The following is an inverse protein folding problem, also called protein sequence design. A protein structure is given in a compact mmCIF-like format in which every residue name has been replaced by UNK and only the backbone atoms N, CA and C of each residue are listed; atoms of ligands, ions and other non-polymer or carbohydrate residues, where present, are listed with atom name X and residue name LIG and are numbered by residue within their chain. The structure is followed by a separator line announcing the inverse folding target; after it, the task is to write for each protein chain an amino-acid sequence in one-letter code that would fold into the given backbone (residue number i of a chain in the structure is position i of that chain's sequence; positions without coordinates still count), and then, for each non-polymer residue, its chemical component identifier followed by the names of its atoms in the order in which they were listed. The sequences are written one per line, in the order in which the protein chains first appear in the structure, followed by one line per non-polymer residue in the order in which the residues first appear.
data_IF_632476838771
#
_entry.id   IF_632476838771
#
_cell.length_a   1.000
_cell.length_b   1.000
_cell.length_c   1.000
_cell.angle_alpha   90.00
_cell.angle_beta   90.00
_cell.angle_gamma   90.00
#
_symmetry.space_group_name_H-M   'P 1'
#
loop_
_entity.id
_entity.type
_entity.pdbx_description
1 polymer ?
#
# COMPACT_ATOMS: atom_id res chain seq x y z
N UNK A 1 -40.20 -10.40 28.56
CA UNK A 1 -39.51 -9.71 28.63
C UNK A 1 -38.14 -9.30 27.20
N UNK A 2 -38.63 -8.29 26.48
CA UNK A 2 -37.19 -8.65 25.67
C UNK A 2 -35.99 -7.62 25.95
N UNK A 3 -35.01 -8.81 25.86
CA UNK A 3 -33.74 -7.76 25.93
C UNK A 3 -33.77 -6.71 25.13
N UNK A 4 -33.28 -5.22 26.08
CA UNK A 4 -32.68 -3.99 25.55
C UNK A 4 -31.57 -4.70 24.46
N UNK A 5 -31.74 -4.56 23.24
CA UNK A 5 -31.06 -4.20 22.46
C UNK A 5 -30.08 -2.99 22.81
N UNK A 6 -28.42 -2.43 22.76
CA UNK A 6 -28.31 -1.64 23.05
C UNK A 6 -28.26 -0.69 21.43
N UNK A 7 -28.78 1.20 22.04
CA UNK A 7 -29.18 1.97 20.77
C UNK A 7 -28.22 1.78 19.77
N UNK A 8 -28.28 1.89 18.41
CA UNK A 8 -27.43 2.06 17.57
C UNK A 8 -26.36 3.45 17.44
N UNK A 9 -26.53 4.16 18.75
CA UNK A 9 -25.66 5.13 18.93
C UNK A 9 -24.64 4.61 19.92
N UNK A 10 -24.59 3.53 20.86
CA UNK A 10 -23.68 2.75 21.75
C UNK A 10 -22.88 2.43 20.58
N UNK A 11 -23.47 1.35 20.00
CA UNK A 11 -22.21 0.72 19.57
C UNK A 11 -21.85 1.27 18.45
N UNK A 12 -21.99 2.46 17.57
CA UNK A 12 -21.04 3.60 17.11
C UNK A 12 -20.03 4.29 17.77
N UNK A 13 -20.66 4.45 19.41
CA UNK A 13 -19.61 5.52 20.14
C UNK A 13 -18.47 4.59 20.76
N UNK A 14 -18.74 2.84 20.99
CA UNK A 14 -17.82 1.77 21.35
C UNK A 14 -16.59 1.49 20.33
N UNK A 15 -17.61 1.42 19.20
CA UNK A 15 -16.57 1.54 17.90
C UNK A 15 -15.78 2.33 17.56
N UNK A 16 -16.05 3.53 17.49
CA UNK A 16 -15.31 4.85 17.30
C UNK A 16 -14.23 4.86 18.88
N UNK A 17 -14.53 4.64 20.11
CA UNK A 17 -13.59 4.38 21.02
C UNK A 17 -12.38 3.36 20.74
N UNK A 18 -12.75 2.27 20.24
CA UNK A 18 -11.76 1.32 20.18
C UNK A 18 -10.78 1.28 19.23
N UNK A 19 -11.76 2.09 18.20
CA UNK A 19 -10.48 2.43 16.50
C UNK A 19 -9.26 3.76 17.60
N UNK A 20 -10.31 4.52 18.00
CA UNK A 20 -9.29 5.20 18.49
C UNK A 20 -8.18 4.95 19.86
N UNK A 21 -8.56 3.75 20.37
CA UNK A 21 -7.53 3.18 21.11
C UNK A 21 -6.24 2.51 20.22
N UNK A 22 -6.89 1.68 18.81
CA UNK A 22 -5.79 0.93 18.29
C UNK A 22 -5.58 2.07 17.24
N UNK A 23 -5.66 2.95 16.83
CA UNK A 23 -5.10 4.24 16.64
C UNK A 23 -4.07 4.77 17.51
N UNK A 24 -4.23 4.96 18.72
CA UNK A 24 -3.07 5.53 19.73
C UNK A 24 -2.04 3.87 19.87
N UNK A 25 -1.80 3.19 19.61
CA UNK A 25 -1.55 2.19 19.47
C UNK A 25 0.07 2.79 19.31
N UNK A 26 1.38 2.83 19.69
CA UNK A 26 2.56 2.45 20.18
C UNK A 26 3.25 1.39 19.04
N UNK A 27 4.64 1.44 18.45
CA UNK A 27 5.01 0.32 17.88
C UNK A 27 6.59 0.24 18.59
N UNK A 28 7.11 -0.19 19.39
CA UNK A 28 8.65 -0.17 19.92
C UNK A 28 9.69 -0.75 18.23
N UNK A 29 10.09 0.03 17.81
CA UNK A 29 11.27 0.40 17.01
C UNK A 29 12.46 0.30 17.52
N UNK A 30 13.25 -0.17 17.78
CA UNK A 30 14.64 0.00 18.54
C UNK A 30 14.64 0.60 20.37
N UNK A 31 14.48 1.90 20.39
CA UNK A 31 15.02 2.59 21.28
C UNK A 31 13.40 3.80 21.16
N UNK A 32 12.86 3.66 19.78
CA UNK A 32 12.16 4.03 19.76
C UNK A 32 10.29 3.78 20.08
N UNK A 33 9.43 4.91 20.91
CA UNK A 33 8.20 4.51 20.47
C UNK A 33 7.62 5.26 19.11
N UNK A 34 6.99 3.99 18.30
CA UNK A 34 6.39 5.23 16.97
C UNK A 34 4.88 5.09 16.98
N UNK A 35 4.13 6.12 17.05
CA UNK A 35 2.36 5.89 16.96
C UNK A 35 1.83 5.25 15.85
N UNK A 36 1.38 4.27 15.78
CA UNK A 36 0.73 4.07 14.27
C UNK A 36 -0.21 5.17 13.42
N UNK A 37 -0.63 6.05 13.95
CA UNK A 37 -1.19 6.71 13.25
C UNK A 37 -0.61 8.42 14.05
N UNK A 38 0.60 9.10 12.94
CA UNK A 38 0.79 10.32 13.95
C UNK A 38 -0.22 11.16 14.16
N UNK A 39 -0.05 11.90 15.06
CA UNK A 39 -1.18 13.34 14.84
C UNK A 39 -0.79 14.27 13.30
N UNK A 40 -2.18 14.58 13.23
CA UNK A 40 -2.46 15.77 12.18
C UNK A 40 -1.97 14.99 10.61
N UNK A 41 -1.62 13.42 10.96
CA UNK A 41 -1.32 13.06 9.34
C UNK A 41 -2.33 12.89 8.82
N UNK A 42 -2.46 13.39 6.85
CA UNK A 42 -3.22 14.34 5.95
C UNK A 42 -3.13 13.12 5.26
N UNK A 43 -4.33 12.06 4.72
CA UNK A 43 -4.69 11.90 3.54
C UNK A 43 -4.68 12.56 2.28
N UNK A 44 -4.26 12.72 1.12
CA UNK A 44 -4.56 13.51 -0.30
C UNK A 44 -5.27 12.67 -1.26
N UNK A 45 -6.40 12.91 -1.56
CA UNK A 45 -6.83 12.35 -2.31
C UNK A 45 -6.33 12.80 -3.89
N UNK A 46 -5.85 11.45 -4.90
CA UNK A 46 -5.70 11.81 -6.14
C UNK A 46 -6.35 11.65 -7.42
N UNK A 47 -7.27 11.16 -7.24
CA UNK A 47 -7.97 10.48 -8.42
C UNK A 47 -9.60 10.22 -7.87
N UNK A 48 -10.59 9.94 -8.48
CA UNK A 48 -11.83 9.34 -8.84
C UNK A 48 -12.16 8.47 -9.80
N UNK A 49 -12.41 7.30 -9.68
CA UNK A 49 -12.75 6.72 -8.18
C UNK A 49 -11.95 6.48 -7.38
N UNK A 50 -11.56 5.61 -6.61
CA UNK A 50 -10.93 5.68 -5.41
C UNK A 50 -9.13 5.51 -5.48
N UNK A 51 -8.33 6.73 -5.44
CA UNK A 51 -6.81 6.88 -5.21
C UNK A 51 -6.68 8.05 -4.17
N UNK A 52 -6.15 7.63 -3.16
CA UNK A 52 -5.35 8.24 -2.21
C UNK A 52 -4.30 8.24 -1.36
N UNK A 53 -3.33 9.55 -1.16
CA UNK A 53 -1.91 9.59 -0.49
C UNK A 53 -1.98 9.85 0.62
N UNK A 54 -0.94 9.36 1.34
CA UNK A 54 -0.23 9.93 3.05
C UNK A 54 1.07 9.64 2.93
N UNK A 55 1.46 10.88 3.41
CA UNK A 55 3.05 10.75 3.85
C UNK A 55 3.84 10.80 5.29
N UNK A 56 4.15 9.53 5.38
CA UNK A 56 4.70 9.53 6.91
C UNK A 56 6.11 9.79 7.52
N UNK A 57 5.99 11.21 7.75
CA UNK A 57 7.22 12.20 8.09
C UNK A 57 8.38 11.63 8.87
N UNK A 58 7.61 10.71 9.55
CA UNK A 58 8.36 9.73 10.59
C UNK A 58 8.97 8.43 10.24
N UNK A 59 9.03 8.50 8.88
CA UNK A 59 9.68 7.30 8.47
C UNK A 59 11.47 6.90 8.40
N UNK A 60 12.07 7.91 8.63
CA UNK A 60 13.52 8.05 8.92
C UNK A 60 13.67 7.14 10.49
N UNK A 61 12.88 7.08 10.97
CA UNK A 61 12.88 6.11 12.56
C UNK A 61 12.79 4.75 12.73
N UNK A 62 12.35 4.60 11.59
CA UNK A 62 12.48 3.03 11.46
C UNK A 62 12.62 1.93 9.36
N UNK A 63 13.17 3.52 8.51
CA UNK A 63 13.16 2.85 7.76
C UNK A 63 14.85 1.94 7.29
N UNK A 64 15.45 2.17 8.14
CA UNK A 64 17.11 1.16 7.72
C UNK A 64 16.51 0.09 8.70
N UNK A 65 15.82 -0.12 9.46
CA UNK A 65 15.84 -1.33 10.61
C UNK A 65 14.85 -1.98 9.23
N UNK A 66 14.14 -1.48 8.73
CA UNK A 66 12.96 -2.27 8.06
C UNK A 66 13.53 -2.58 6.70
N UNK A 67 14.44 -1.89 6.09
CA UNK A 67 15.12 -2.12 4.76
C UNK A 67 16.40 -3.33 4.80
N UNK A 68 16.58 -3.52 6.07
CA UNK A 68 18.04 -4.45 6.57
C UNK A 68 16.53 -5.72 6.89
N UNK A 69 15.72 -5.84 7.00
CA UNK A 69 14.90 -6.94 7.70
C UNK A 69 14.52 -7.46 6.39
N UNK A 70 14.09 -6.48 5.08
CA UNK A 70 13.47 -7.01 3.67
C UNK A 70 14.40 -7.95 3.27
N UNK A 71 15.82 -7.37 3.53
CA UNK A 71 16.99 -7.81 2.79
C UNK A 71 17.41 -8.69 3.27
N UNK A 72 17.11 -9.52 4.47
CA UNK A 72 17.29 -10.52 5.47
C UNK A 72 16.36 -11.36 4.73
N UNK A 73 15.35 -11.15 5.00
CA UNK A 73 14.24 -12.21 4.69
C UNK A 73 13.83 -12.71 2.98
N UNK A 74 14.82 -11.48 2.09
CA UNK A 74 15.31 -12.04 1.08
C UNK A 74 16.21 -13.28 0.82
N UNK A 75 16.70 -13.24 1.56
CA UNK A 75 17.42 -14.16 1.60
C UNK A 75 16.92 -16.16 1.89
N UNK A 76 15.91 -15.92 2.71
CA UNK A 76 15.09 -16.93 3.56
C UNK A 76 13.94 -17.65 2.06
N UNK A 77 14.40 -18.99 1.99
CA UNK A 77 13.76 -19.65 1.22
C UNK A 77 11.93 -19.91 1.63
N UNK A 78 11.61 -19.09 2.71
CA UNK A 78 10.23 -19.79 2.76
C UNK A 78 9.74 -18.14 2.87
N UNK A 79 10.40 -17.00 2.44
CA UNK A 79 9.49 -16.28 1.93
C UNK A 79 9.51 -15.26 0.99
N UNK A 80 11.52 -15.59 -0.37
CA UNK A 80 11.55 -15.54 -1.35
C UNK A 80 10.06 -16.24 -2.38
N UNK A 81 9.83 -15.30 -3.32
CA UNK A 81 8.93 -15.72 -4.09
C UNK A 81 9.85 -15.07 -5.63
N UNK A 82 9.98 -15.56 -6.87
CA UNK A 82 10.15 -15.17 -7.51
C UNK A 82 9.21 -15.34 -8.73
N UNK A 83 8.11 -14.36 -8.71
CA UNK A 83 6.80 -14.09 -9.46
C UNK A 83 7.03 -14.34 -11.30
N UNK A 84 7.97 -13.82 -11.84
CA UNK A 84 7.80 -14.02 -13.44
C UNK A 84 9.84 -13.74 -12.96
N UNK A 85 10.00 -15.43 -13.79
CA UNK A 85 11.30 -15.10 -14.49
C UNK A 85 11.51 -14.74 -15.69
N UNK A 86 12.59 -13.58 -15.56
CA UNK A 86 12.89 -12.69 -16.45
C UNK A 86 12.79 -11.33 -16.81
N UNK A 87 12.76 -10.32 -15.56
CA UNK A 87 12.89 -9.20 -15.39
C UNK A 87 11.94 -8.50 -14.02
N UNK A 88 11.24 -9.03 -13.56
CA UNK A 88 10.55 -8.09 -12.21
C UNK A 88 11.20 -8.58 -11.14
N UNK A 89 10.91 -7.76 -10.18
CA UNK A 89 11.81 -7.55 -8.69
C UNK A 89 11.70 -8.70 -8.06
N UNK A 90 12.50 -9.06 -7.01
CA UNK A 90 11.83 -9.92 -6.30
C UNK A 90 11.44 -9.48 -5.11
N UNK A 91 9.95 -10.30 -5.10
CA UNK A 91 9.16 -10.32 -3.88
C UNK A 91 9.67 -11.59 -2.55
N UNK A 92 9.55 -10.78 -1.22
CA UNK A 92 9.40 -11.32 -0.23
C UNK A 92 8.19 -11.34 0.72
N UNK A 93 7.52 -12.17 0.78
CA UNK A 93 6.30 -12.53 1.26
C UNK A 93 5.81 -12.31 2.70
N UNK A 94 4.54 -11.80 3.09
CA UNK A 94 4.16 -12.33 4.34
C UNK A 94 4.62 -11.01 5.27
N UNK A 95 5.20 -9.93 5.34
CA UNK A 95 5.46 -9.14 6.30
C UNK A 95 5.09 -8.68 6.99
N UNK A 96 3.63 -9.30 7.21
CA UNK A 96 2.99 -9.64 8.70
C UNK A 96 2.83 -10.52 9.53
N UNK A 97 4.17 -11.20 9.25
CA UNK A 97 4.52 -12.55 9.82
C UNK A 97 6.10 -12.57 10.09
N UNK A 98 6.77 -11.44 9.52
CA UNK A 98 7.96 -11.79 9.70
C UNK A 98 8.07 -11.30 11.30
N UNK A 99 7.39 -11.36 12.23
CA UNK A 99 7.67 -10.56 13.75
C UNK A 99 8.13 -9.69 14.11
N UNK A 100 8.47 -8.85 13.05
CA UNK A 100 9.53 -7.65 13.31
C UNK A 100 8.76 -6.34 13.35
N UNK A 101 8.98 -5.43 14.35
CA UNK A 101 8.25 -4.19 15.13
C UNK A 101 8.01 -3.39 13.73
N UNK A 102 9.58 -3.01 13.15
CA UNK A 102 9.13 -2.03 11.60
C UNK A 102 8.15 -2.77 10.79
N UNK A 103 7.95 -3.74 10.72
CA UNK A 103 7.15 -4.51 10.00
C UNK A 103 5.90 -4.49 10.14
N UNK A 104 5.59 -4.66 11.49
CA UNK A 104 4.07 -4.75 11.97
C UNK A 104 3.89 -3.60 12.13
N UNK A 105 4.32 -2.22 12.38
CA UNK A 105 3.75 -1.00 12.09
C UNK A 105 3.53 -0.46 10.83
N UNK A 106 4.06 -0.55 9.83
CA UNK A 106 4.00 -0.63 8.49
C UNK A 106 2.91 -1.24 7.73
N UNK A 107 2.68 -2.30 8.56
CA UNK A 107 1.22 -3.42 8.13
C UNK A 107 -0.27 -2.84 8.65
N UNK A 108 0.04 -2.60 9.88
CA UNK A 108 -0.70 -1.74 10.90
C UNK A 108 -1.54 -0.14 10.03
N UNK A 109 -0.47 0.30 9.53
CA UNK A 109 -0.63 1.77 9.07
C UNK A 109 -1.32 1.62 7.89
N UNK A 110 -0.79 0.29 6.83
CA UNK A 110 -1.72 0.21 5.98
C UNK A 110 -3.38 -0.02 6.15
N UNK A 111 -3.49 -1.29 6.42
CA UNK A 111 -4.73 -1.44 7.28
C UNK A 111 -5.82 -0.28 7.70
N UNK A 112 -4.54 0.64 8.86
CA UNK A 112 -5.78 2.01 9.05
C UNK A 112 -5.99 3.05 8.45
N UNK A 113 -4.76 3.27 6.84
CA UNK A 113 -4.95 3.77 6.06
C UNK A 113 -6.35 3.38 5.00
N UNK A 114 -6.57 1.94 4.99
CA UNK A 114 -7.75 1.43 4.11
C UNK A 114 -8.68 1.70 4.74
N UNK A 115 -9.03 1.84 6.04
CA UNK A 115 -10.06 1.45 6.88
C UNK A 115 -10.11 3.18 6.63
N UNK A 116 -9.62 4.05 6.67
CA UNK A 116 -9.95 5.50 6.52
C UNK A 116 -10.65 6.07 5.35
N UNK A 117 -10.14 5.14 4.22
CA UNK A 117 -10.20 5.49 3.08
C UNK A 117 -11.42 4.71 1.94
N UNK A 118 -11.65 4.17 2.95
CA UNK A 118 -12.91 2.69 2.53
C UNK A 118 -14.21 3.38 3.47
N UNK A 119 -14.35 4.94 4.03
CA UNK A 119 -15.64 5.03 4.77
C UNK A 119 -15.27 4.34 6.34
N UNK A 120 -14.52 3.55 6.59
CA UNK A 120 -14.35 3.52 8.14
C UNK A 120 -14.93 1.36 8.06
N UNK A 121 -15.18 1.26 6.92
CA UNK A 121 -15.30 -0.52 6.67
C UNK A 121 -14.42 -0.94 7.29
N UNK A 122 -14.40 -2.64 8.30
CA UNK A 122 -13.64 -3.11 8.70
C UNK A 122 -12.90 -3.90 7.11
N UNK A 123 -11.08 -3.88 7.44
CA UNK A 123 -10.58 -4.35 6.40
C UNK A 123 -9.79 -5.56 6.75
N UNK A 124 -9.72 -6.39 6.18
CA UNK A 124 -8.50 -7.14 5.98
C UNK A 124 -7.78 -7.63 5.30
N UNK A 125 -6.07 -8.10 5.23
CA UNK A 125 -5.37 -8.59 4.34
C UNK A 125 -5.27 -10.22 3.96
N UNK A 126 -5.52 -9.74 1.96
CA UNK A 126 -5.57 -10.68 1.41
C UNK A 126 -4.42 -11.29 1.42
N UNK A 127 -3.34 -10.33 0.94
CA UNK A 127 -1.96 -10.66 0.47
C UNK A 127 -1.06 -9.13 0.80
N UNK A 128 0.30 -9.84 1.36
CA UNK A 128 1.46 -8.57 1.38
C UNK A 128 2.62 -9.22 0.96
N UNK A 129 3.20 -7.96 0.53
CA UNK A 129 4.75 -8.57 0.32
C UNK A 129 5.75 -7.57 0.44
N UNK A 130 6.95 -7.52 0.10
CA UNK A 130 8.02 -6.30 -0.11
C UNK A 130 8.76 -6.56 -1.05
N UNK A 131 8.65 -6.00 -2.10
CA UNK A 131 9.16 -5.99 -3.66
C UNK A 131 10.67 -5.37 -3.57
N UNK A 132 11.51 -5.79 -4.03
CA UNK A 132 13.14 -5.27 -4.49
C UNK A 132 13.10 -5.44 -5.89
N UNK A 133 13.86 -4.30 -6.07
CA UNK A 133 13.96 -4.11 -7.56
C UNK A 133 15.40 -4.00 -7.45
N UNK A 134 16.27 -4.49 -8.25
CA UNK A 134 17.31 -4.13 -8.95
C UNK A 134 17.66 -3.53 -10.48
N UNK A 135 18.59 -3.00 -10.58
CA UNK A 135 19.16 -2.58 -12.56
C UNK A 135 17.91 -3.77 -12.94
N UNK A 136 17.69 -2.93 -14.32
CA UNK A 136 16.88 -3.55 -15.48
C UNK A 136 15.31 -4.16 -15.04
N UNK A 137 14.99 -4.77 -13.74
CA UNK A 137 14.36 -5.15 -13.02
C UNK A 137 13.12 -4.21 -12.94
N UNK A 138 11.84 -4.94 -13.13
CA UNK A 138 10.28 -3.66 -13.30
C UNK A 138 9.10 -4.78 -13.33
N UNK A 139 7.87 -4.25 -13.04
CA UNK A 139 6.62 -5.19 -12.93
C UNK A 139 5.48 -5.03 -14.30
N UNK A 140 5.34 -5.70 -14.93
CA UNK A 140 4.14 -5.87 -16.05
C UNK A 140 3.29 -5.52 -15.46
N UNK A 141 2.37 -4.63 -16.71
CA UNK A 141 0.35 -3.69 -16.21
C UNK A 141 -0.04 -5.22 -15.61
N UNK A 142 -0.77 -5.03 -14.34
CA UNK A 142 -1.60 -5.63 -14.42
C UNK A 142 -2.20 -5.04 -13.38
N UNK A 143 -3.27 -5.96 -12.78
CA UNK A 143 -4.92 -5.56 -11.53
C UNK A 143 -4.87 -6.64 -10.66
N UNK A 144 -5.10 -5.91 -9.49
CA UNK A 144 -5.64 -7.39 -8.75
C UNK A 144 -6.87 -7.26 -8.21
N UNK A 145 -7.86 -8.78 -9.07
CA UNK A 145 -9.58 -8.64 -9.09
C UNK A 145 -10.30 -8.96 -7.75
N UNK A 146 -8.91 -9.69 -7.23
CA UNK A 146 -9.63 -10.42 -5.71
C UNK A 146 -10.18 -9.36 -4.23
N UNK A 147 -9.72 -8.23 -4.62
CA UNK A 147 -9.78 -7.50 -3.19
C UNK A 147 -9.94 -6.18 -3.83
N UNK A 148 -10.58 -5.42 -2.74
CA UNK A 148 -10.97 -3.92 -2.71
C UNK A 148 -10.38 -3.24 -3.25
N UNK A 149 -9.56 -2.84 -2.72
CA UNK A 149 -8.18 -1.80 -2.53
C UNK A 149 -6.62 -2.54 -2.49
N UNK A 150 -5.79 -2.30 -3.19
CA UNK A 150 -4.41 -2.09 -3.22
C UNK A 150 -3.76 -0.88 -2.55
N UNK A 151 -2.58 -1.55 -1.88
CA UNK A 151 -2.03 -0.42 -1.34
C UNK A 151 -0.74 -0.50 -1.29
N UNK A 152 0.45 0.74 -2.42
CA UNK A 152 1.60 0.13 -1.99
C UNK A 152 2.26 1.63 -1.40
N UNK A 153 3.83 1.09 -0.98
CA UNK A 153 4.04 2.18 0.43
C UNK A 153 5.94 2.17 0.06
N UNK A 154 6.07 3.61 -0.41
CA UNK A 154 7.68 3.45 -0.52
C UNK A 154 8.91 3.55 0.33
N UNK A 155 9.56 2.79 0.54
CA UNK A 155 10.64 2.45 1.73
C UNK A 155 11.86 3.17 1.32
N UNK A 156 12.43 2.54 -0.21
CA UNK A 156 13.36 2.89 -0.64
C UNK A 156 13.51 3.30 -1.80
N UNK A 157 13.53 4.15 -2.87
CA UNK A 157 13.60 4.87 -4.50
C UNK A 157 15.05 4.34 -4.82
N UNK A 158 15.99 3.63 -4.12
CA UNK A 158 16.68 3.40 -5.04
C UNK A 158 17.82 4.46 -5.46
N UNK A 159 18.56 4.26 -6.73
CA UNK A 159 19.35 5.49 -7.56
C UNK A 159 18.30 5.82 -8.18
N UNK A 160 17.86 7.22 -8.07
CA UNK A 160 17.18 8.15 -9.13
C UNK A 160 17.88 8.41 -10.35
N UNK A 161 17.32 7.62 -11.14
CA UNK A 161 17.98 8.00 -12.64
C UNK A 161 17.10 9.76 -13.39
N UNK A 162 17.92 10.53 -13.27
CA UNK A 162 18.26 12.01 -13.85
C UNK A 162 17.85 11.92 -15.12
N UNK A 163 17.87 11.37 -16.15
CA UNK A 163 17.92 11.07 -17.68
C UNK A 163 16.66 10.27 -17.86
N UNK A 164 15.91 9.45 -17.19
CA UNK A 164 14.62 8.43 -16.92
C UNK A 164 14.04 8.91 -16.08
N UNK A 165 12.95 9.74 -15.95
CA UNK A 165 12.00 10.70 -14.67
C UNK A 165 11.23 9.11 -14.47
N UNK A 166 10.95 8.13 -15.69
CA UNK A 166 10.04 6.85 -15.63
C UNK A 166 10.66 5.66 -15.02
N UNK A 167 11.77 5.86 -14.72
CA UNK A 167 12.83 4.55 -14.39
C UNK A 167 12.25 4.11 -13.20
N UNK A 168 11.77 3.45 -12.51
CA UNK A 168 11.70 2.45 -11.60
C UNK A 168 10.25 3.24 -10.70
N UNK A 169 9.32 3.92 -11.35
CA UNK A 169 8.09 4.72 -11.29
C UNK A 169 7.43 3.72 -11.11
N UNK A 170 6.02 3.80 -10.28
CA UNK A 170 4.65 3.39 -10.10
C UNK A 170 3.86 3.98 -11.10
N UNK A 171 3.17 3.71 -12.29
CA UNK A 171 2.41 3.87 -13.27
C UNK A 171 1.05 3.53 -13.22
N UNK A 172 0.12 4.46 -13.41
CA UNK A 172 -1.10 3.55 -13.54
C UNK A 172 -1.96 4.17 -14.93
N UNK A 173 -2.68 3.36 -15.27
CA UNK A 173 -3.12 3.75 -16.55
C UNK A 173 -4.72 3.89 -16.19
N UNK A 174 -5.73 5.35 -16.93
CA UNK A 174 -6.55 5.35 -16.16
C UNK A 174 -7.14 4.94 -17.65
N UNK A 175 -8.68 3.60 -16.98
CA UNK A 175 -9.18 3.48 -17.79
C UNK A 175 -10.36 4.20 -18.37
N UNK A 176 -10.64 5.26 -17.97
CA UNK A 176 -11.39 6.09 -18.30
C UNK A 176 -11.07 7.39 -19.96
N UNK A 177 -9.64 7.27 -19.55
CA UNK A 177 -9.41 8.24 -20.57
C UNK A 177 -8.59 7.15 -21.92
N UNK A 178 -9.20 7.36 -23.36
CA UNK A 178 -8.32 5.70 -24.47
C UNK A 178 -7.21 6.25 -24.51
N UNK A 179 -6.07 5.62 -24.36
CA UNK A 179 -4.81 5.36 -24.59
C UNK A 179 -4.60 6.49 -25.99
N UNK A 180 -3.93 7.86 -25.92
CA UNK A 180 -4.06 8.21 -27.16
C UNK A 180 -2.27 8.10 -27.86
N UNK A 181 -2.81 8.10 -29.17
CA UNK A 181 -1.43 7.91 -29.83
C UNK A 181 -0.34 8.92 -29.67
N UNK A 182 0.87 8.85 -29.46
CA UNK A 182 1.73 9.80 -29.21
C UNK A 182 1.87 10.63 -30.64
N UNK A 183 0.96 10.25 -31.62
CA UNK A 183 0.57 11.01 -32.46
C UNK A 183 -0.11 12.09 -32.83
N UNK A 184 -0.85 11.86 -31.98
CA UNK A 184 -2.41 12.98 -31.61
C UNK A 184 -1.35 14.18 -30.57
N UNK A 185 -1.58 15.28 -31.69
CA UNK A 185 -0.85 16.54 -30.53
C UNK A 185 -1.76 17.29 -29.69
N UNK A 186 -1.39 17.75 -28.35
CA UNK A 186 -1.99 17.81 -27.33
C UNK A 186 -3.00 16.95 -26.78
N UNK A 187 -3.10 15.67 -27.21
CA UNK A 187 -3.36 15.11 -25.56
C UNK A 187 -2.58 14.38 -24.78
N UNK A 188 -2.48 14.00 -24.10
CA UNK A 188 -1.49 13.41 -23.17
C UNK A 188 -2.03 11.67 -23.21
N UNK A 189 -1.36 11.24 -22.88
CA UNK A 189 -1.65 9.80 -22.48
C UNK A 189 -1.97 10.05 -21.17
N UNK A 190 -3.18 8.93 -20.99
CA UNK A 190 -3.74 8.47 -19.17
C UNK A 190 -3.22 7.84 -18.32
N UNK A 191 -1.44 8.06 -18.36
CA UNK A 191 -0.67 7.31 -17.36
C UNK A 191 -0.55 8.66 -16.26
N UNK A 192 -1.40 8.27 -15.19
CA UNK A 192 -0.97 8.66 -14.27
C UNK A 192 -0.14 8.09 -12.89
N UNK A 193 1.55 9.76 -12.72
CA UNK A 193 2.24 8.70 -12.12
C UNK A 193 1.90 9.64 -10.86
N UNK A 194 1.80 8.87 -9.73
CA UNK A 194 1.29 9.70 -8.69
C UNK A 194 3.16 10.12 -8.01
N UNK A 195 3.45 11.31 -7.53
CA UNK A 195 4.70 11.44 -6.83
C UNK A 195 4.34 10.73 -5.41
N UNK A 196 5.88 9.67 -5.63
CA UNK A 196 6.08 8.97 -4.88
C UNK A 196 7.66 9.12 -3.88
N UNK A 197 8.02 9.54 -2.91
CA UNK A 197 9.14 9.90 -1.69
C UNK A 197 9.20 8.56 -1.23
N UNK A 198 10.14 8.48 -0.35
CA UNK A 198 10.31 7.74 1.08
C UNK A 198 9.64 7.76 1.71
N UNK A 199 8.74 6.69 2.39
CA UNK A 199 7.58 7.52 3.39
C UNK A 199 6.15 7.60 3.00
N UNK A 200 5.86 7.40 1.60
CA UNK A 200 4.50 7.90 0.67
C UNK A 200 4.08 6.50 1.06
N UNK A 201 2.83 6.40 1.35
CA UNK A 201 1.67 5.45 0.83
C UNK A 201 0.46 5.65 0.22
N UNK A 202 0.33 5.23 -1.05
CA UNK A 202 -0.70 5.18 -1.96
C UNK A 202 -1.82 3.98 -1.66
N UNK A 203 -3.12 3.89 -1.03
CA UNK A 203 -4.32 3.50 -2.16
C UNK A 203 -5.07 3.42 -3.09
N UNK A 204 -5.45 2.47 -3.11
CA UNK A 204 -6.22 2.71 -5.11
C UNK A 204 -6.87 1.49 -5.31
N UNK A 205 -8.07 2.09 -6.20
CA UNK A 205 -8.98 0.32 -6.53
C UNK A 205 -8.40 -0.71 -6.77
N UNK A 206 -8.67 -1.89 -6.39
CA UNK A 206 -7.63 -3.35 -6.81
C UNK A 206 -7.63 -3.38 -8.33
N UNK A 207 -8.40 -3.37 -9.40
CA UNK A 207 -9.21 -2.81 -10.67
C UNK A 207 -8.13 -2.00 -11.15
N UNK A 208 -7.50 -1.06 -10.61
CA UNK A 208 -6.96 -0.19 -11.51
C UNK A 208 -5.37 -0.76 -11.90
N UNK A 209 -5.13 -0.99 -13.58
CA UNK A 209 -3.65 -1.55 -14.09
C UNK A 209 -3.27 -0.22 -13.65
N UNK A 210 -2.03 -1.41 -13.30
CA UNK A 210 -0.32 -0.56 -12.84
C UNK A 210 0.31 -1.30 -13.12
N UNK A 211 1.64 -0.62 -13.15
CA UNK A 211 3.42 -0.82 -13.75
C UNK A 211 4.36 -0.66 -13.13
N UNK A 212 5.20 -1.14 -12.75
CA UNK A 212 6.79 -0.43 -12.31
C UNK A 212 7.31 -0.08 -13.71
N UNK A 213 7.87 0.84 -14.12
CA UNK A 213 9.14 0.80 -15.45
C UNK A 213 10.32 0.35 -14.83
N UNK A 214 11.16 -0.10 -15.77
CA UNK A 214 12.77 -0.89 -15.28
C UNK A 214 13.20 0.48 -14.83
N UNK A 215 13.72 -0.26 -13.56
CA UNK A 215 14.69 0.36 -12.38
C UNK A 215 15.68 0.80 -12.83
N UNK A 216 16.48 1.40 -12.92
CA UNK A 216 17.79 1.74 -13.21
C UNK A 216 18.64 2.29 -11.98
N UNK A 217 19.71 1.54 -11.65
CA UNK A 217 20.70 1.76 -10.19
C UNK A 217 21.28 0.93 -9.47
N UNK A 218 22.06 1.26 -9.01
CA UNK A 218 23.02 -0.23 -8.23
C UNK A 218 22.80 0.08 -6.52
N UNK A 219 22.03 0.57 -6.11
CA UNK A 219 21.02 0.59 -4.26
C UNK A 219 19.85 -0.32 -5.15
N UNK A 220 19.52 -1.26 -4.25
CA UNK A 220 17.84 -1.95 -4.60
C UNK A 220 16.85 -0.59 -4.10
N UNK A 221 15.90 -0.99 -4.94
CA UNK A 221 14.31 0.08 -4.89
C UNK A 221 13.92 -0.98 -3.97
N UNK A 222 13.35 0.08 -2.59
CA UNK A 222 12.52 -1.47 -2.15
C UNK A 222 11.09 -0.63 -1.79
N UNK A 223 9.63 -1.50 -2.08
CA UNK A 223 8.27 -0.99 -1.37
C UNK A 223 7.90 -2.49 -0.48
N UNK A 224 6.53 -1.99 -0.31
CA UNK A 224 5.75 -2.80 0.62
C UNK A 224 4.46 -2.54 -0.27
N UNK A 225 3.66 -3.46 -0.59
CA UNK A 225 2.52 -3.80 -1.29
C UNK A 225 1.71 -4.64 -0.37
N UNK A 226 0.21 -4.23 -0.27
CA UNK A 226 -0.82 -5.04 0.47
C UNK A 226 -2.18 -5.37 -0.74
N UNK A 227 -2.80 -6.24 -0.42
CA UNK A 227 -4.43 -6.39 -1.38
C UNK A 227 -5.15 -6.12 -0.24
N UNK A 228 -6.37 -5.88 0.14
CA UNK A 228 -7.27 -5.62 0.87
C UNK A 228 -8.38 -5.97 0.62
N UNK A 229 -9.46 -6.48 1.46
CA UNK A 229 -10.64 -6.72 1.50
C UNK A 229 -11.39 -6.11 2.50
N UNK A 230 -12.80 -5.55 1.90
CA UNK A 230 -13.49 -5.26 3.06
C UNK A 230 -14.15 -6.41 3.81
N UNK A 231 -14.61 -6.85 5.49
CA UNK A 231 -15.11 -7.70 5.81
C UNK A 231 -17.04 -7.67 5.60
N UNK A 232 -17.43 -8.44 5.21
CA UNK A 232 -18.66 -8.63 4.67
C UNK A 232 -19.03 -8.73 5.95
N UNK A 233 -20.22 -8.08 6.68
CA UNK A 233 -21.11 -8.54 8.12
C UNK A 233 -21.56 -9.32 7.31
N UNK A 234 -22.14 -11.20 7.93
CA UNK A 234 -22.54 -11.78 8.26
C UNK A 234 -23.99 -11.56 8.46
N UNK A 235 -24.76 -10.84 7.07
CA UNK A 235 -25.98 -10.52 7.29
C UNK A 235 -26.70 -10.27 6.49
N UNK A 236 -25.65 -9.22 5.76
CA UNK A 236 -26.07 -8.18 4.34
C UNK A 236 -25.82 -9.19 3.30
N UNK A 237 -26.60 -9.99 2.45
CA UNK A 237 -26.52 -11.11 1.68
C UNK A 237 -27.32 -10.18 0.30
N UNK A 238 -27.07 -8.91 0.27
CA UNK A 238 -27.92 -8.17 -0.93
C UNK A 238 -27.39 -6.63 -0.76
N UNK A 239 -26.48 -6.63 -1.13
CA UNK A 239 -25.68 -5.38 -1.83
C UNK A 239 -25.11 -5.06 -3.36
N UNK A 240 -25.57 -6.08 -4.23
CA UNK A 240 -25.11 -5.59 -5.28
C UNK A 240 -25.05 -4.51 -5.74
N UNK A 241 -23.50 -4.35 -5.80
CA UNK A 241 -22.79 -2.92 -6.49
C UNK A 241 -22.93 -3.51 -7.89
N UNK A 242 -23.84 -3.22 -8.75
CA UNK A 242 -23.74 -2.17 -10.03
C UNK A 242 -23.16 -0.54 -9.81
#
# INVERSE_FOLDING_TARGET
MPDPHPAAGEEAALAAAGEQAALAAAYRVGSADIPLWPDGQRIDALSAPLMASTHFADHPRYHAALAATILEMEQSPAYRDWIFKGGCGMKVRRPDRWGNPAADLIHGRALAFAHRVLSQHDVYTDDCWASVYRDGQYCLPHSHLRSNVSIVYLLDEGDPDPDDPMAGQLVFADPRIPHCCQQERGRVTSLLKPEMTPGTMIVFASDYVHTVGPYRGHRPRMTMSWNVTIKRLAGNAAASFL
#
